data_IF_940188869899
#
_entry.id   IF_940188869899
#
_cell.length_a   1.000
_cell.length_b   1.000
_cell.length_c   1.000
_cell.angle_alpha   90.00
_cell.angle_beta   90.00
_cell.angle_gamma   90.00
#
_symmetry.space_group_name_H-M   'P 1'
#
loop_
_entity.id
_entity.type
_entity.pdbx_description
1 polymer ?
#
# COMPACT_ATOMS: atom_id res chain seq x y z
N UNK A 1 13.33 -3.95 3.66
CA UNK A 1 13.27 -3.12 5.00
C UNK A 1 11.70 -3.38 5.46
N UNK A 2 11.47 -3.50 6.54
CA UNK A 2 9.99 -3.47 6.90
C UNK A 2 10.25 -2.08 7.72
N UNK A 3 8.83 -2.09 8.51
CA UNK A 3 8.27 -0.91 9.60
C UNK A 3 7.26 -1.81 10.39
N UNK A 4 7.23 -1.38 11.64
CA UNK A 4 6.66 -1.39 12.28
C UNK A 4 6.76 -0.92 13.67
N UNK A 5 4.88 -0.20 14.47
CA UNK A 5 5.63 -0.03 15.62
C UNK A 5 5.34 -0.26 17.05
N UNK A 6 5.56 -1.55 16.59
CA UNK A 6 5.73 -2.48 17.74
C UNK A 6 7.28 -3.59 17.19
N UNK A 7 7.66 -3.80 18.58
CA UNK A 7 9.15 -4.39 18.62
C UNK A 7 8.76 -5.68 17.56
N UNK A 8 9.95 -6.42 16.89
CA UNK A 8 9.61 -7.83 16.30
C UNK A 8 11.18 -7.93 16.09
N UNK A 9 11.10 -9.37 16.49
CA UNK A 9 12.29 -10.57 16.56
C UNK A 9 12.80 -9.75 15.32
N UNK A 10 14.61 -10.07 15.14
CA UNK A 10 15.73 -9.63 13.93
C UNK A 10 14.84 -10.90 13.12
N UNK A 11 14.61 -10.22 11.95
CA UNK A 11 15.10 -11.26 10.62
C UNK A 11 16.11 -11.04 9.51
N UNK A 12 16.96 -12.56 9.93
CA UNK A 12 18.33 -12.34 9.08
C UNK A 12 18.19 -11.30 7.45
N UNK A 13 18.70 -10.36 7.12
CA UNK A 13 18.52 -10.26 5.61
C UNK A 13 17.85 -8.93 5.90
N UNK A 14 16.96 -8.86 6.98
CA UNK A 14 15.73 -7.88 6.60
C UNK A 14 15.90 -6.21 7.60
N UNK A 15 16.12 -5.51 7.29
CA UNK A 15 16.28 -4.14 7.98
C UNK A 15 14.89 -3.76 8.72
N UNK A 16 14.85 -3.89 9.99
CA UNK A 16 13.67 -3.47 10.42
C UNK A 16 13.45 -2.33 11.33
N UNK A 17 12.68 -1.55 10.76
CA UNK A 17 12.48 -0.16 11.54
C UNK A 17 11.26 -0.10 12.99
N UNK A 18 11.12 0.33 14.24
CA UNK A 18 10.70 0.24 15.07
C UNK A 18 10.01 1.14 15.03
N UNK A 19 8.93 1.74 14.02
CA UNK A 19 8.23 2.96 14.45
C UNK A 19 6.82 3.00 13.49
N UNK A 20 5.80 4.14 13.72
CA UNK A 20 4.74 4.23 13.48
C UNK A 20 4.54 5.48 11.67
N UNK A 21 4.21 4.27 11.01
CA UNK A 21 4.42 4.86 9.42
C UNK A 21 3.67 5.92 9.40
N UNK A 22 2.35 5.71 10.08
CA UNK A 22 1.86 7.44 10.27
C UNK A 22 2.72 9.07 10.45
N UNK A 23 3.78 8.34 11.22
CA UNK A 23 4.67 9.92 11.58
C UNK A 23 5.35 10.19 10.54
N UNK A 24 4.96 11.84 10.56
CA UNK A 24 5.75 12.34 9.13
C UNK A 24 6.77 12.08 8.98
N UNK A 25 8.09 11.76 9.59
CA UNK A 25 9.30 11.23 9.04
C UNK A 25 9.06 9.63 8.64
N UNK A 26 8.47 9.06 8.98
CA UNK A 26 8.43 7.70 8.04
C UNK A 26 8.44 7.07 7.27
N UNK A 27 8.39 7.96 6.43
CA UNK A 27 8.51 7.41 5.06
C UNK A 27 10.16 7.69 4.45
N UNK A 28 10.91 8.79 4.85
CA UNK A 28 11.83 9.48 5.01
C UNK A 28 12.85 8.64 5.49
N UNK A 29 12.42 7.84 6.47
CA UNK A 29 13.89 6.75 7.30
C UNK A 29 13.63 5.73 6.49
N UNK A 30 12.43 5.36 5.84
CA UNK A 30 12.45 4.00 5.06
C UNK A 30 13.76 4.52 3.74
N UNK A 31 12.91 5.48 3.27
CA UNK A 31 13.98 5.74 1.78
C UNK A 31 15.73 5.82 2.06
N UNK A 32 15.84 6.09 3.25
CA UNK A 32 17.20 6.24 3.95
C UNK A 32 17.53 4.73 4.30
N UNK A 33 16.94 3.90 4.68
CA UNK A 33 16.55 2.61 5.17
C UNK A 33 17.24 1.59 4.12
N UNK A 34 16.33 1.95 2.92
CA UNK A 34 16.69 1.44 1.37
C UNK A 34 17.86 1.87 0.58
N UNK A 35 18.39 2.73 1.05
CA UNK A 35 19.54 3.42 0.49
C UNK A 35 19.24 4.15 -0.37
N UNK A 36 18.20 4.94 -0.66
CA UNK A 36 18.02 5.53 -1.81
C UNK A 36 17.57 4.95 -3.43
N UNK A 37 17.48 3.44 -3.46
CA UNK A 37 17.44 2.89 -4.37
C UNK A 37 15.56 2.42 -4.44
N UNK A 38 14.97 2.27 -5.55
CA UNK A 38 13.82 2.11 -5.62
C UNK A 38 13.07 0.32 -5.33
N UNK A 39 12.20 0.84 -5.15
CA UNK A 39 11.32 -0.98 -4.60
C UNK A 39 11.28 -1.63 -5.65
N UNK A 40 10.41 -2.83 -5.63
CA UNK A 40 10.30 -3.73 -6.66
C UNK A 40 8.54 -4.18 -6.30
N UNK A 41 8.39 -3.95 -4.97
CA UNK A 41 7.58 -4.38 -4.07
C UNK A 41 7.36 -3.35 -2.90
N UNK A 42 6.07 -3.07 -2.83
CA UNK A 42 5.52 -2.57 -1.52
C UNK A 42 4.50 -3.36 -1.09
N UNK A 43 4.76 -3.87 0.42
CA UNK A 43 3.28 -4.41 0.94
C UNK A 43 3.12 -3.65 2.03
N UNK A 44 1.60 -3.94 2.69
CA UNK A 44 1.32 -3.11 4.03
C UNK A 44 0.00 -4.30 3.87
N UNK A 45 -0.06 -4.46 5.53
CA UNK A 45 -1.00 -5.46 6.43
C UNK A 45 -1.29 -4.94 7.44
N UNK A 46 -0.90 -3.37 7.55
CA UNK A 46 -1.10 -2.34 8.64
C UNK A 46 -2.48 -2.41 8.77
N UNK A 47 -2.87 -2.31 10.39
CA UNK A 47 -4.31 -2.27 10.92
C UNK A 47 -4.42 -1.44 11.88
N UNK A 48 -5.21 -0.79 12.21
CA UNK A 48 -5.63 -0.15 13.90
C UNK A 48 -6.25 -1.17 14.75
N UNK A 49 -6.30 -1.41 15.95
CA UNK A 49 -6.81 -2.51 17.10
C UNK A 49 -8.87 -1.56 16.63
N UNK A 50 -9.45 -2.87 16.35
CA UNK A 50 -10.61 -2.56 16.36
C UNK A 50 -11.26 -2.00 17.44
N UNK A 51 -12.53 -1.35 17.30
CA UNK A 51 -13.68 -0.67 18.28
C UNK A 51 -14.48 -1.51 18.27
N UNK A 52 -14.59 -2.45 17.14
CA UNK A 52 -16.09 -3.14 16.96
C UNK A 52 -17.40 -2.52 16.29
N UNK A 53 -16.74 -1.21 15.67
CA UNK A 53 -17.82 -0.69 15.03
C UNK A 53 -17.38 -0.06 13.60
N UNK A 54 -17.92 -1.10 12.30
CA UNK A 54 -17.79 -2.10 11.25
C UNK A 54 -17.32 -0.41 10.42
N UNK A 55 -18.22 0.22 10.79
CA UNK A 55 -18.11 1.60 9.52
C UNK A 55 -16.71 1.94 10.18
N UNK A 56 -16.34 2.12 11.58
CA UNK A 56 -15.18 3.34 11.69
C UNK A 56 -14.00 2.40 11.31
N UNK A 57 -14.22 1.21 11.77
CA UNK A 57 -12.91 -0.17 11.52
C UNK A 57 -12.69 0.07 9.63
N UNK A 58 -14.05 -0.08 9.34
CA UNK A 58 -13.50 0.01 7.74
C UNK A 58 -12.47 1.28 7.25
N UNK A 59 -12.92 2.52 7.81
CA UNK A 59 -12.60 3.58 7.00
C UNK A 59 -11.10 3.30 7.96
N UNK A 60 -10.82 3.07 9.09
CA UNK A 60 -9.35 3.45 9.06
C UNK A 60 -8.31 2.64 8.62
N UNK A 61 -8.45 0.96 8.14
CA UNK A 61 -8.12 0.73 6.91
C UNK A 61 -7.82 1.33 5.70
N UNK A 62 -9.22 1.88 5.37
CA UNK A 62 -9.14 2.34 3.91
C UNK A 62 -7.49 3.38 4.29
N UNK A 63 -8.09 4.63 5.57
CA UNK A 63 -6.89 5.16 5.44
C UNK A 63 -5.55 5.08 5.29
N UNK A 64 -5.26 3.81 5.90
CA UNK A 64 -3.58 3.11 6.38
C UNK A 64 -3.52 2.94 4.84
N UNK A 65 -4.45 2.16 3.75
CA UNK A 65 -3.98 1.74 2.73
C UNK A 65 -3.75 2.95 1.52
N UNK A 66 -4.25 4.07 1.77
CA UNK A 66 -4.12 4.75 1.01
C UNK A 66 -3.10 5.66 1.45
N UNK A 67 -2.54 6.17 2.75
CA UNK A 67 -1.26 6.09 3.05
C UNK A 67 0.11 5.23 2.45
N UNK A 68 -0.08 3.94 2.53
CA UNK A 68 0.82 3.07 1.83
C UNK A 68 1.04 2.99 0.43
N UNK A 69 -0.24 3.60 -0.21
CA UNK A 69 -0.19 3.46 -1.37
C UNK A 69 0.46 4.64 -2.03
N UNK A 70 0.15 5.93 -1.82
CA UNK A 70 0.87 7.11 -1.53
C UNK A 70 2.05 6.78 -1.67
N UNK A 71 2.57 6.32 -0.76
CA UNK A 71 4.20 6.03 -0.50
C UNK A 71 4.42 4.91 -1.41
N UNK A 72 3.78 3.94 -2.04
CA UNK A 72 4.77 3.27 -2.86
C UNK A 72 4.44 4.23 -4.38
N UNK A 73 4.00 5.22 -5.09
CA UNK A 73 4.02 5.34 -5.89
C UNK A 73 5.63 6.40 -5.96
N UNK A 74 5.81 6.71 -4.51
CA UNK A 74 6.89 7.37 -4.92
C UNK A 74 8.46 6.52 -4.63
N UNK A 75 8.29 5.42 -4.56
CA UNK A 75 9.53 4.66 -3.89
C UNK A 75 8.97 3.35 -5.29
N UNK A 76 8.45 3.09 -5.69
CA UNK A 76 8.65 1.80 -6.57
C UNK A 76 9.51 2.01 -7.83
N UNK A 77 10.16 1.46 -7.87
CA UNK A 77 10.68 1.05 -9.72
C UNK A 77 9.46 1.05 -11.27
N UNK A 78 9.46 1.49 -12.27
CA UNK A 78 8.78 0.98 -13.00
C UNK A 78 8.42 -0.61 -13.30
N UNK A 79 7.63 -0.95 -13.24
CA UNK A 79 7.45 -2.16 -13.11
C UNK A 79 6.72 -2.94 -11.95
N UNK A 80 7.07 -2.31 -11.06
CA UNK A 80 7.15 -2.80 -9.68
C UNK A 80 5.50 -2.73 -9.52
N UNK A 81 5.53 -3.64 -8.27
CA UNK A 81 3.95 -4.13 -7.42
C UNK A 81 3.47 -3.48 -6.07
N UNK A 82 2.70 -3.14 -5.98
CA UNK A 82 1.67 -2.92 -4.50
C UNK A 82 1.02 -3.70 -4.47
N UNK A 83 0.82 -4.10 -2.83
CA UNK A 83 -0.12 -4.78 -2.30
C UNK A 83 -0.63 -4.73 -1.00
N UNK A 84 -1.66 -4.92 -0.29
CA UNK A 84 -2.20 -4.53 0.45
C UNK A 84 -3.37 -5.17 1.25
N UNK A 85 -3.34 -5.25 2.17
CA UNK A 85 -4.23 -5.83 3.16
C UNK A 85 -5.86 -5.08 2.98
N UNK A 86 -6.80 -5.05 2.62
CA UNK A 86 -8.29 -5.00 2.77
C UNK A 86 -9.40 -5.80 3.36
N UNK A 87 -10.39 -4.88 3.41
CA UNK A 87 -11.90 -5.44 3.79
C UNK A 87 -11.98 -6.04 2.47
N UNK A 88 -12.69 -7.02 2.45
CA UNK A 88 -13.34 -7.65 0.85
C UNK A 88 -14.94 -6.89 0.85
N UNK A 89 -14.51 -6.74 -0.47
CA UNK A 89 -15.70 -5.29 -0.70
C UNK A 89 -16.06 -3.76 -0.46
N UNK A 90 -15.00 -3.79 0.22
CA UNK A 90 -14.89 -2.62 0.38
C UNK A 90 -13.98 -1.12 0.48
N UNK A 91 -13.12 -1.65 -1.10
CA UNK A 91 -12.02 -0.75 -1.07
C UNK A 91 -12.89 0.42 -1.88
N UNK A 92 -12.63 1.66 -1.13
CA UNK A 92 -12.88 2.53 -1.96
C UNK A 92 -12.86 2.83 -3.39
N UNK A 93 -13.54 3.49 -3.99
CA UNK A 93 -13.49 4.08 -5.55
C UNK A 93 -12.22 4.86 -5.88
N UNK A 94 -12.08 6.07 -5.08
CA UNK A 94 -10.94 6.88 -5.34
C UNK A 94 -9.79 6.23 -5.21
N UNK A 95 -9.43 5.23 -4.49
CA UNK A 95 -8.65 4.96 -4.38
C UNK A 95 -7.51 3.44 -5.20
N UNK A 96 -9.24 2.90 -5.54
CA UNK A 96 -8.66 2.07 -6.84
C UNK A 96 -8.95 2.84 -8.04
N UNK A 97 -9.29 4.22 -8.39
CA UNK A 97 -9.37 4.71 -9.31
C UNK A 97 -7.34 5.16 -9.66
N UNK A 98 -6.96 5.52 -8.08
CA UNK A 98 -5.77 6.25 -8.36
C UNK A 98 -4.68 5.02 -9.04
N UNK A 99 -5.03 3.75 -8.06
CA UNK A 99 -4.59 2.83 -8.78
C UNK A 99 -4.26 2.37 -9.82
N UNK A 100 -5.43 2.51 -10.79
CA UNK A 100 -5.80 2.30 -12.06
C UNK A 100 -5.05 3.23 -12.83
N UNK A 101 -4.93 4.44 -12.56
CA UNK A 101 -4.36 5.58 -13.37
C UNK A 101 -2.68 5.00 -13.42
N UNK A 102 -2.36 4.13 -12.38
CA UNK A 102 -0.62 4.52 -12.19
C UNK A 102 -0.35 2.89 -12.26
N UNK A 103 -0.81 2.32 -12.51
CA UNK A 103 -0.72 0.73 -12.23
C UNK A 103 -1.55 0.13 -13.37
N UNK A 104 -0.58 -0.97 -14.14
CA UNK A 104 -1.35 -1.75 -15.80
C UNK A 104 -2.31 -2.87 -15.06
N UNK A 105 -2.59 -3.03 -13.89
CA UNK A 105 -3.35 -3.95 -13.42
C UNK A 105 -4.08 -4.07 -11.59
N UNK A 106 -4.77 -4.03 -11.77
CA UNK A 106 -5.37 -4.07 -10.23
C UNK A 106 -6.30 -5.12 -10.49
N UNK A 107 -6.14 -5.66 -8.88
CA UNK A 107 -7.04 -6.66 -8.82
C UNK A 107 -7.41 -6.77 -7.31
N UNK A 108 -8.32 -7.97 -7.23
CA UNK A 108 -8.57 -8.06 -5.32
C UNK A 108 -8.40 -9.61 -5.35
N UNK A 109 -7.02 -10.19 -4.09
CA UNK A 109 -6.86 -11.47 -4.23
C UNK A 109 -7.46 -12.28 -2.80
N UNK A 110 -7.84 -13.47 -2.99
CA UNK A 110 -8.34 -13.75 -1.67
C UNK A 110 -6.95 -15.36 -1.75
N UNK A 111 -6.22 -15.18 -0.74
CA UNK A 111 -5.37 -16.47 -0.54
C UNK A 111 -6.14 -17.79 -0.70
N UNK A 112 -5.50 -18.94 -0.98
CA UNK A 112 -5.69 -19.91 -0.90
C UNK A 112 -6.22 -20.81 0.84
N UNK A 113 -5.15 -19.87 1.39
CA UNK A 113 -4.92 -20.08 3.41
C UNK A 113 -6.31 -19.58 3.92
N UNK A 114 -6.48 -18.59 3.24
CA UNK A 114 -7.41 -17.47 3.82
C UNK A 114 -8.80 -18.38 4.46
N UNK A 115 -9.71 -18.33 5.18
CA UNK A 115 -10.81 -19.17 5.23
C UNK A 115 -12.00 -18.35 4.79
N UNK A 116 -13.23 -18.91 4.00
CA UNK A 116 -14.00 -18.43 3.26
C UNK A 116 -15.00 -17.36 3.59
N UNK A 117 -15.31 -17.50 4.91
CA UNK A 117 -16.09 -16.20 5.37
C UNK A 117 -14.80 -15.31 6.29
N UNK A 118 -13.71 -14.99 5.78
CA UNK A 118 -13.07 -13.92 6.44
C UNK A 118 -13.30 -13.21 5.58
N UNK A 119 -13.47 -12.07 6.34
CA UNK A 119 -13.82 -10.63 5.56
C UNK A 119 -12.13 -9.86 4.65
N UNK A 120 -11.48 -10.18 4.93
CA UNK A 120 -9.95 -9.87 4.50
C UNK A 120 -9.17 -10.33 3.27
N UNK A 121 -9.32 -9.75 2.31
CA UNK A 121 -8.82 -9.75 1.08
C UNK A 121 -7.40 -9.09 0.80
N UNK A 122 -6.94 -9.09 -0.38
CA UNK A 122 -5.81 -8.17 -0.25
C UNK A 122 -5.66 -7.53 -2.01
N UNK A 123 -5.50 -6.34 -1.49
CA UNK A 123 -5.95 -5.59 -3.47
C UNK A 123 -4.44 -5.55 -4.06
N UNK A 124 -4.39 -6.19 -5.25
CA UNK A 124 -2.83 -5.94 -6.20
C UNK A 124 -2.69 -4.75 -6.55
N UNK A 125 -1.77 -4.24 -7.06
CA UNK A 125 -1.61 -3.62 -8.06
C UNK A 125 -0.46 -3.49 -9.01
N UNK A 126 -0.28 -4.11 -9.89
CA UNK A 126 0.95 -4.66 -10.70
C UNK A 126 1.60 -3.35 -11.88
N UNK A 127 2.72 -3.73 -12.50
CA UNK A 127 3.09 -3.19 -13.64
C UNK A 127 2.64 -1.48 -13.50
N UNK A 128 3.72 -1.23 -12.22
CA UNK A 128 3.83 0.37 -12.21
C UNK A 128 4.14 1.10 -13.30
N UNK A 129 3.87 2.26 -13.45
CA UNK A 129 4.15 3.09 -14.85
C UNK A 129 5.17 4.38 -14.44
N UNK A 130 5.26 4.21 -12.87
CA UNK A 130 6.11 5.71 -12.64
C UNK A 130 5.19 6.80 -12.58
N UNK A 131 5.25 7.02 -11.71
CA UNK A 131 4.56 8.90 -11.30
C UNK A 131 4.64 10.19 -12.72
N UNK A 132 5.88 9.84 -12.69
CA UNK A 132 5.80 11.05 -14.15
C UNK A 132 5.23 10.48 -14.80
N UNK A 133 5.16 9.11 -15.40
CA UNK A 133 4.57 9.21 -16.91
C UNK A 133 2.72 9.57 -16.82
N UNK A 134 2.61 9.66 -15.24
CA UNK A 134 0.87 9.74 -15.47
C UNK A 134 0.56 11.40 -15.13
N UNK A 135 1.71 11.92 -14.90
CA UNK A 135 1.53 13.48 -14.28
C UNK A 135 0.63 14.15 -15.29
N UNK A 136 1.20 13.81 -16.86
CA UNK A 136 0.56 15.27 -17.71
C UNK A 136 -0.90 14.78 -18.39
N UNK A 137 -1.31 13.38 -18.12
CA UNK A 137 -2.34 13.14 -18.36
C UNK A 137 -3.59 14.02 -17.93
N UNK A 138 -3.24 14.63 -17.62
CA UNK A 138 -4.43 14.75 -16.71
C UNK A 138 -4.66 16.28 -17.47
N UNK A 139 -4.22 15.69 -18.53
CA UNK A 139 -4.61 16.19 -19.01
C UNK A 139 -5.54 16.38 -18.88
N UNK A 140 -4.94 15.73 -19.59
CA UNK A 140 -5.83 15.45 -19.65
C UNK A 140 -6.24 15.71 -19.50
N UNK A 141 -6.25 15.51 -19.77
CA UNK A 141 -6.96 15.43 -19.73
C UNK A 141 -7.83 15.45 -20.18
N UNK A 142 -7.02 15.58 -19.69
CA UNK A 142 -7.44 15.65 -20.07
C UNK A 142 -8.08 15.51 -20.69
N UNK A 143 -7.69 15.35 -20.49
CA UNK A 143 -8.10 14.77 -20.87
C UNK A 143 -8.95 14.53 -20.59
N UNK A 144 -8.81 14.78 -20.60
CA UNK A 144 -9.08 14.31 -21.05
C UNK A 144 -9.50 14.40 -20.73
#
# INVERSE_FOLDING_TARGET
>A
VGIDYLEMAPIPGVILLQKDFTDDDAPAMLVEAMGGKKADLVMSDMAWPTTGHRPTDHLRIVQLVEIAADFALDVLAPGGAFVAKVFQGGTEHELLHMLKRHFKSTFHAKPPSSRSDSAEAYLVAKGFKGREETAPAEDDEAGD
#
